data_IF_927084325513
#
_entry.id   IF_927084325513
#
_cell.length_a   1.000
_cell.length_b   1.000
_cell.length_c   1.000
_cell.angle_alpha   90.00
_cell.angle_beta   90.00
_cell.angle_gamma   90.00
#
_symmetry.space_group_name_H-M   'P 1'
#
loop_
_entity.id
_entity.type
_entity.pdbx_description
1 polymer ?
#
# COMPACT_ATOMS: atom_id res chain seq x y z
N UNK A 1 1.99 -12.32 5.55
CA UNK A 1 2.41 -13.52 4.82
C UNK A 1 1.70 -14.78 5.00
N UNK A 2 0.96 -14.95 4.25
CA UNK A 2 0.52 -16.77 5.11
C UNK A 2 1.00 -17.87 3.46
N UNK A 3 1.89 -18.26 4.31
CA UNK A 3 2.54 -19.91 4.01
C UNK A 3 1.35 -20.72 3.51
N UNK A 4 0.52 -20.74 3.50
CA UNK A 4 -0.58 -21.75 2.99
C UNK A 4 -0.80 -21.12 1.54
N UNK A 5 -0.52 -20.03 1.36
CA UNK A 5 -0.69 -18.88 -0.40
C UNK A 5 0.29 -19.22 -1.16
N UNK A 6 1.43 -18.59 0.21
CA UNK A 6 2.67 -18.08 -0.39
C UNK A 6 4.08 -19.09 -0.52
N UNK A 7 4.99 -18.48 -1.06
CA UNK A 7 6.15 -19.60 -0.75
C UNK A 7 7.12 -18.21 -1.10
N UNK A 8 8.78 -18.37 -0.32
CA UNK A 8 9.60 -17.14 -0.37
C UNK A 8 10.39 -17.63 -1.77
N UNK A 9 10.82 -16.35 -2.25
CA UNK A 9 11.79 -16.40 -3.11
C UNK A 9 13.02 -16.45 -3.25
N UNK A 10 13.08 -15.39 -2.71
CA UNK A 10 14.26 -14.83 -1.74
C UNK A 10 13.90 -13.78 -0.65
N UNK A 11 14.92 -13.65 -0.08
CA UNK A 11 15.06 -12.44 0.82
C UNK A 11 16.54 -12.04 1.20
N UNK A 12 16.68 -10.86 1.02
CA UNK A 12 18.13 -10.08 1.01
C UNK A 12 17.71 -8.68 2.80
N UNK A 13 19.19 -8.50 2.36
CA UNK A 13 19.23 -7.34 3.57
C UNK A 13 17.67 -6.31 4.01
N UNK A 14 17.43 -5.61 2.74
CA UNK A 14 16.75 -4.67 2.60
C UNK A 14 15.58 -5.83 1.98
N UNK A 15 15.10 -5.84 1.24
CA UNK A 15 13.92 -6.83 0.64
C UNK A 15 13.68 -8.18 0.61
N UNK A 16 12.19 -8.42 0.30
CA UNK A 16 11.97 -10.30 0.19
C UNK A 16 11.03 -9.83 -1.19
N UNK A 17 11.02 -11.21 -1.67
CA UNK A 17 10.02 -11.60 -2.74
C UNK A 17 9.70 -13.00 -2.14
N UNK A 18 7.91 -12.75 -2.76
CA UNK A 18 7.34 -14.01 -2.86
C UNK A 18 6.59 -14.50 -3.77
N UNK A 19 6.31 -15.65 -4.22
CA UNK A 19 5.49 -16.07 -5.31
C UNK A 19 4.21 -16.85 -4.86
N UNK A 20 3.12 -16.96 -5.01
CA UNK A 20 2.04 -17.52 -4.96
C UNK A 20 1.53 -19.05 -5.59
N UNK A 21 1.97 -19.88 -4.38
CA UNK A 21 1.79 -21.26 -5.26
C UNK A 21 0.71 -21.77 -5.78
N UNK A 22 0.00 -21.32 -6.33
CA UNK A 22 -1.09 -21.93 -6.92
C UNK A 22 -1.24 -20.79 -8.44
N UNK A 23 -0.88 -19.78 -8.57
CA UNK A 23 -0.98 -18.80 -9.68
C UNK A 23 0.35 -18.21 -10.19
N UNK A 24 1.66 -18.29 -8.89
CA UNK A 24 2.53 -18.05 -10.20
C UNK A 24 3.09 -16.93 -9.86
N UNK A 25 2.04 -16.08 -9.42
CA UNK A 25 2.18 -14.55 -9.38
C UNK A 25 2.97 -13.97 -8.10
N UNK A 26 4.13 -13.07 -8.81
CA UNK A 26 5.16 -12.82 -7.73
C UNK A 26 5.32 -11.40 -6.88
N UNK A 27 5.57 -10.77 -5.69
CA UNK A 27 5.86 -9.86 -5.42
C UNK A 27 7.00 -9.84 -4.55
N UNK A 28 7.82 -8.33 -4.96
CA UNK A 28 8.76 -8.11 -4.15
C UNK A 28 8.23 -6.59 -3.41
N UNK A 29 8.88 -6.88 -2.19
CA UNK A 29 9.02 -5.18 -1.61
C UNK A 29 10.68 -4.96 -0.74
N UNK A 30 10.83 -3.96 -0.71
CA UNK A 30 11.70 -3.44 -0.21
C UNK A 30 11.82 -2.14 0.72
N UNK A 31 12.72 -1.56 1.74
CA UNK A 31 12.37 -0.91 2.18
C UNK A 31 13.98 0.33 2.42
N UNK A 32 13.67 1.83 2.38
CA UNK A 32 14.88 2.25 3.14
C UNK A 32 14.23 3.03 4.97
N UNK A 33 15.05 3.29 5.33
CA UNK A 33 14.91 3.76 6.61
C UNK A 33 15.44 4.65 7.28
N UNK A 34 15.31 5.91 7.71
CA UNK A 34 16.23 7.29 8.26
C UNK A 34 15.59 7.20 9.55
N UNK A 35 16.50 8.01 10.18
CA UNK A 35 16.53 7.95 11.33
C UNK A 35 18.05 9.34 11.79
N UNK A 36 18.07 10.37 12.22
CA UNK A 36 19.02 10.88 12.70
C UNK A 36 20.05 10.46 13.72
N UNK A 37 21.43 10.25 13.20
CA UNK A 37 22.26 9.73 14.69
C UNK A 37 21.74 8.29 14.58
N UNK A 38 21.43 7.46 14.13
CA UNK A 38 21.15 5.72 14.45
C UNK A 38 22.35 5.08 13.35
N UNK A 39 22.54 4.12 14.40
CA UNK A 39 23.61 2.74 13.13
C UNK A 39 22.18 2.01 13.20
N UNK A 40 22.33 1.54 12.29
CA UNK A 40 21.59 0.20 12.04
C UNK A 40 22.02 -1.19 11.50
N UNK A 41 21.05 -1.88 12.14
CA UNK A 41 21.73 -3.14 12.13
C UNK A 41 20.22 -4.16 10.95
N UNK A 42 21.10 -5.05 9.80
CA UNK A 42 20.20 -5.60 9.18
C UNK A 42 19.99 -6.74 8.87
N UNK A 43 18.92 -7.20 9.87
CA UNK A 43 19.22 -8.68 10.26
C UNK A 43 17.65 -9.70 9.09
N UNK A 44 18.48 -10.30 8.58
CA UNK A 44 17.54 -11.53 7.45
C UNK A 44 17.38 -12.99 7.97
N UNK A 45 16.15 -13.13 7.90
CA UNK A 45 15.36 -14.30 8.20
C UNK A 45 14.91 -15.21 7.17
N UNK A 46 14.38 -15.97 6.72
CA UNK A 46 13.41 -16.57 6.18
C UNK A 46 12.07 -15.53 6.20
N UNK A 47 11.53 -15.53 4.90
CA UNK A 47 10.70 -14.40 4.68
C UNK A 47 10.38 -13.05 5.62
N UNK A 48 11.27 -12.32 6.07
CA UNK A 48 11.73 -11.60 6.84
C UNK A 48 12.49 -10.87 6.92
N UNK A 49 12.70 -9.80 6.72
CA UNK A 49 13.40 -8.55 6.49
C UNK A 49 13.60 -7.54 7.93
N UNK A 50 14.71 -7.45 8.80
CA UNK A 50 14.63 -6.74 10.24
C UNK A 50 15.55 -6.07 10.55
N UNK A 51 15.04 -4.69 10.46
CA UNK A 51 16.30 -3.31 10.30
C UNK A 51 15.99 -3.04 12.01
N UNK A 52 17.06 -2.79 12.73
CA UNK A 52 16.90 -2.00 13.97
C UNK A 52 17.95 -1.05 14.26
N UNK A 53 17.88 -0.42 14.88
CA UNK A 53 18.98 0.76 15.65
C UNK A 53 18.40 1.22 16.92
N UNK A 54 19.47 1.59 17.37
CA UNK A 54 19.18 2.10 18.86
C UNK A 54 19.62 3.71 18.84
N UNK A 55 18.84 4.73 19.61
CA UNK A 55 19.32 6.13 19.78
C UNK A 55 18.60 6.82 20.98
N UNK A 56 19.92 7.62 20.83
CA UNK A 56 19.60 8.00 23.02
C UNK A 56 19.22 9.63 22.79
N UNK A 57 18.45 10.12 22.79
CA UNK A 57 17.82 11.23 23.10
C UNK A 57 17.71 11.81 24.49
N UNK A 58 18.05 13.20 24.45
CA UNK A 58 17.40 13.70 26.24
C UNK A 58 16.07 13.96 26.49
N UNK A 59 15.78 13.85 27.38
CA UNK A 59 14.30 13.98 28.03
C UNK A 59 13.53 15.14 27.16
N UNK A 60 12.15 14.92 26.42
CA UNK A 60 11.79 16.04 25.85
C UNK A 60 11.96 16.64 24.33
N UNK A 61 13.12 15.63 24.17
CA UNK A 61 13.03 15.30 22.60
C UNK A 61 12.53 14.39 22.16
N UNK A 62 12.02 14.66 20.51
CA UNK A 62 11.53 13.82 19.81
C UNK A 62 12.65 13.10 19.00
N UNK A 63 12.92 11.23 18.74
CA UNK A 63 13.23 11.10 17.22
C UNK A 63 12.02 10.61 16.70
N UNK A 64 12.89 11.00 14.81
CA UNK A 64 11.58 10.89 14.04
C UNK A 64 12.01 9.79 12.92
N UNK A 65 11.57 8.82 12.93
CA UNK A 65 11.67 7.93 11.75
C UNK A 65 10.96 7.77 10.91
N UNK A 66 11.36 7.95 9.64
CA UNK A 66 10.83 7.79 8.24
C UNK A 66 11.31 6.46 7.57
N UNK A 67 10.55 6.02 6.87
CA UNK A 67 9.90 4.13 6.67
C UNK A 67 9.33 4.48 5.08
N UNK A 68 10.17 4.44 4.09
CA UNK A 68 9.92 4.19 2.69
C UNK A 68 10.03 2.96 2.05
N UNK A 69 8.75 2.64 1.48
CA UNK A 69 8.73 0.81 1.36
C UNK A 69 8.10 0.85 -0.48
N UNK A 70 9.06 0.74 -1.03
CA UNK A 70 9.02 0.06 -2.70
C UNK A 70 8.21 -1.71 -2.57
N UNK A 71 6.80 -1.33 -3.34
CA UNK A 71 6.28 -2.31 -4.01
C UNK A 71 6.16 -2.94 -5.50
N UNK A 72 6.96 -4.00 -5.93
CA UNK A 72 6.62 -4.46 -7.01
C UNK A 72 5.99 -5.77 -7.26
N UNK A 73 5.30 -5.82 -8.30
CA UNK A 73 4.20 -7.12 -8.78
C UNK A 73 4.89 -7.57 -9.84
N UNK A 74 4.82 -8.85 -10.62
CA UNK A 74 5.18 -9.62 -11.85
C UNK A 74 3.59 -9.09 -12.87
N UNK A 75 3.26 -8.30 -12.41
CA UNK A 75 2.41 -7.85 -13.09
C UNK A 75 2.64 -6.71 -13.79
N UNK A 76 3.81 -6.00 -13.86
CA UNK A 76 4.51 -4.78 -14.48
C UNK A 76 5.81 -5.02 -14.45
N UNK A 77 6.49 -5.88 -13.91
CA UNK A 77 8.05 -6.22 -13.75
C UNK A 77 8.42 -7.79 -14.52
N UNK A 78 9.58 -8.14 -14.87
CA UNK A 78 9.91 -9.35 -15.01
C UNK A 78 10.17 -10.29 -13.48
N UNK A 79 10.03 -11.27 -12.82
CA UNK A 79 10.19 -11.85 -11.74
C UNK A 79 11.75 -11.57 -11.19
N UNK A 80 12.50 -11.63 -12.21
CA UNK A 80 13.89 -11.40 -12.03
C UNK A 80 14.60 -9.83 -11.58
N UNK A 81 13.78 -9.49 -11.73
CA UNK A 81 13.78 -7.95 -12.07
C UNK A 81 12.97 -6.75 -10.61
N UNK A 82 12.47 -8.39 -10.15
CA UNK A 82 11.15 -7.11 -8.99
C UNK A 82 11.97 -6.42 -7.50
N UNK A 83 12.92 -7.26 -7.28
CA UNK A 83 13.72 -6.89 -5.88
C UNK A 83 14.26 -5.14 -6.40
N UNK A 84 14.91 -5.49 -7.81
CA UNK A 84 15.46 -3.82 -8.06
C UNK A 84 14.58 -3.17 -8.64
N UNK A 85 13.36 -3.01 -8.95
CA UNK A 85 12.31 -2.55 -9.01
C UNK A 85 11.63 -1.68 -7.97
N UNK A 86 11.85 -2.78 -6.84
CA UNK A 86 11.34 -2.02 -5.50
C UNK A 86 11.98 -1.65 -4.71
N UNK A 87 12.93 -1.93 -5.10
CA UNK A 87 14.38 -0.81 -4.37
C UNK A 87 14.62 0.50 -4.87
N UNK A 88 14.47 0.51 -6.15
CA UNK A 88 14.38 1.81 -7.04
C UNK A 88 13.27 2.92 -6.47
N UNK A 89 12.04 2.27 -6.58
CA UNK A 89 10.88 2.85 -5.58
C UNK A 89 10.77 3.23 -4.24
N UNK A 90 11.80 2.45 -3.43
CA UNK A 90 12.15 2.70 -1.80
C UNK A 90 12.83 3.92 -2.07
N UNK A 91 13.74 4.04 -3.06
CA UNK A 91 15.17 4.94 -3.01
C UNK A 91 14.45 6.17 -3.56
N UNK A 92 13.60 6.16 -4.68
CA UNK A 92 12.75 6.89 -5.14
C UNK A 92 12.34 7.86 -4.43
N UNK A 93 11.46 7.11 -3.09
CA UNK A 93 10.66 7.79 -1.95
C UNK A 93 11.33 8.48 -1.20
N UNK A 94 12.88 7.59 -1.01
CA UNK A 94 13.64 8.37 0.40
C UNK A 94 14.07 9.44 -0.33
N UNK A 95 14.67 9.73 -1.56
CA UNK A 95 15.19 11.30 -2.17
C UNK A 95 14.06 11.91 -2.16
N UNK A 96 13.08 12.15 -2.66
CA UNK A 96 11.45 12.98 -2.49
C UNK A 96 11.55 13.54 -0.93
N UNK A 97 11.78 12.38 -0.10
CA UNK A 97 10.92 13.23 1.38
C UNK A 97 9.64 12.78 1.65
N UNK A 98 9.51 12.72 2.84
CA UNK A 98 8.06 12.38 3.49
C UNK A 98 7.42 13.86 3.19
N UNK A 99 7.74 14.66 3.18
CA UNK A 99 6.89 16.04 3.06
C UNK A 99 6.24 16.24 1.53
N UNK A 100 7.45 15.93 1.07
CA UNK A 100 6.51 15.64 -0.79
C UNK A 100 5.86 14.73 -1.19
N UNK A 101 6.00 13.57 -0.71
CA UNK A 101 5.37 12.58 -0.56
C UNK A 101 3.97 12.72 -0.24
N UNK A 102 4.28 13.67 1.54
CA UNK A 102 2.32 13.66 1.62
C UNK A 102 1.93 15.17 1.21
N UNK A 103 2.49 15.81 0.08
CA UNK A 103 1.74 16.89 -0.76
C UNK A 103 1.13 16.38 -1.68
N UNK A 104 1.87 15.63 -2.63
CA UNK A 104 1.61 14.72 -3.67
C UNK A 104 -0.07 13.57 -3.10
N UNK A 105 0.71 12.94 -2.18
CA UNK A 105 -0.63 12.36 -1.43
C UNK A 105 -1.89 13.13 -1.43
N UNK A 106 -2.06 14.53 -0.81
CA UNK A 106 -2.89 15.14 -0.60
C UNK A 106 -3.28 15.98 -1.99
N UNK A 107 -2.76 16.27 -2.80
CA UNK A 107 -3.46 16.61 -3.61
C UNK A 107 -3.98 15.59 -4.68
N UNK A 108 -3.32 14.78 -4.63
CA UNK A 108 -4.31 13.02 -5.37
C UNK A 108 -5.68 12.87 -4.94
N UNK A 109 -5.87 12.71 -3.61
CA UNK A 109 -6.85 12.64 -2.37
C UNK A 109 -7.90 13.81 -2.86
N UNK A 110 -7.41 15.05 -2.65
CA UNK A 110 -7.89 16.11 -3.39
C UNK A 110 -8.53 16.04 -4.45
N UNK A 111 -8.47 15.74 -5.30
CA UNK A 111 -8.51 15.19 -6.87
C UNK A 111 -10.01 14.51 -6.80
N UNK A 112 -9.47 13.19 -6.38
CA UNK A 112 -10.80 12.14 -6.13
C UNK A 112 -11.84 12.60 -5.41
N UNK A 113 -11.75 13.24 -4.53
CA UNK A 113 -12.88 13.77 -3.31
C UNK A 113 -13.74 14.89 -4.77
N UNK A 114 -13.01 15.73 -5.22
CA UNK A 114 -13.68 16.77 -5.48
C UNK A 114 -15.52 16.28 -6.73
N UNK A 115 -14.58 15.01 -6.80
CA UNK A 115 -16.00 14.39 -7.79
C UNK A 115 -17.40 13.88 -7.22
N UNK A 116 -16.55 13.36 -5.84
CA UNK A 116 -17.99 12.45 -5.39
C UNK A 116 -18.04 12.69 -4.13
N UNK A 117 -17.61 13.73 -3.54
CA UNK A 117 -17.98 14.01 -2.07
C UNK A 117 -19.34 14.02 -1.67
N UNK A 118 -20.24 14.05 -0.72
CA UNK A 118 -21.61 14.06 -0.22
C UNK A 118 -21.58 14.92 0.69
N UNK A 119 -22.10 15.82 1.23
CA UNK A 119 -22.57 16.59 2.47
C UNK A 119 -23.66 16.69 2.78
N UNK A 120 -23.93 16.49 4.21
CA UNK A 120 -25.18 15.75 5.21
C UNK A 120 -25.35 16.88 6.11
N UNK A 121 -26.37 17.55 5.74
CA UNK A 121 -26.51 19.16 6.93
C UNK A 121 -27.07 18.40 8.32
N UNK A 122 -26.60 18.82 9.16
CA UNK A 122 -27.13 18.44 10.88
C UNK A 122 -27.43 17.39 11.57
N UNK A 123 -26.17 16.11 10.45
CA UNK A 123 -26.18 14.62 11.26
C UNK A 123 -24.35 14.64 10.84
N UNK A 124 -23.88 14.77 12.48
CA UNK A 124 -22.28 14.65 12.02
C UNK A 124 -21.68 13.04 11.51
N UNK A 125 -22.65 11.96 12.68
CA UNK A 125 -22.21 10.35 11.90
C UNK A 125 -23.04 10.17 10.73
N UNK A 126 -23.98 10.74 10.44
CA UNK A 126 -24.03 10.64 8.41
C UNK A 126 -23.23 10.93 8.04
N UNK A 127 -22.83 12.40 7.95
CA UNK A 127 -21.41 12.80 7.47
C UNK A 127 -20.17 11.83 7.30
N UNK A 128 -19.67 11.82 8.70
CA UNK A 128 -18.67 10.83 9.14
C UNK A 128 -18.83 9.42 7.96
N UNK A 129 -19.77 8.85 8.26
CA UNK A 129 -19.90 7.25 7.57
C UNK A 129 -20.57 7.43 6.21
N UNK A 130 -20.69 8.51 5.51
CA UNK A 130 -20.81 8.38 4.03
C UNK A 130 -19.43 8.75 3.44
N UNK A 131 -19.02 9.34 3.96
CA UNK A 131 -17.44 9.55 3.53
C UNK A 131 -16.39 8.71 3.85
N UNK A 132 -16.51 7.73 4.60
CA UNK A 132 -16.23 6.78 5.23
C UNK A 132 -16.39 5.39 4.27
N UNK A 133 -17.30 5.50 3.71
CA UNK A 133 -17.98 4.48 2.43
C UNK A 133 -17.30 4.55 1.27
N UNK A 134 -17.55 6.56 0.70
CA UNK A 134 -16.60 6.96 -0.62
C UNK A 134 -15.29 6.61 -0.31
N UNK A 135 -14.65 6.76 0.84
CA UNK A 135 -13.34 6.59 0.97
C UNK A 135 -13.10 4.67 0.88
N UNK A 136 -13.62 3.79 0.69
CA UNK A 136 -13.40 2.66 0.87
C UNK A 136 -13.29 2.34 0.02
N UNK A 137 -14.96 2.65 -1.34
CA UNK A 137 -14.74 2.76 -2.39
C UNK A 137 -13.62 2.90 -3.39
N UNK A 138 -13.06 3.95 -3.06
CA UNK A 138 -12.11 4.93 -3.90
C UNK A 138 -10.45 4.28 -3.60
N UNK A 139 -10.64 3.46 -2.63
CA UNK A 139 -9.26 2.95 -2.45
C UNK A 139 -9.20 1.87 -2.88
N UNK A 140 -10.36 0.96 -2.87
CA UNK A 140 -10.44 -0.57 -3.48
C UNK A 140 -10.46 -0.64 -4.84
N UNK A 141 -10.87 0.39 -5.68
CA UNK A 141 -10.79 0.51 -7.16
C UNK A 141 -10.79 1.75 -7.60
N UNK A 142 -9.63 2.38 -8.37
CA UNK A 142 -9.28 3.87 -9.04
C UNK A 142 -10.05 3.83 -10.13
N UNK A 143 -9.99 2.98 -11.16
CA UNK A 143 -10.53 3.29 -12.70
C UNK A 143 -8.93 3.33 -13.73
N UNK A 144 -7.86 3.27 -12.69
CA UNK A 144 -6.20 3.10 -13.48
C UNK A 144 -6.27 2.20 -14.03
N UNK A 145 -6.02 1.31 -13.62
CA UNK A 145 -5.44 -0.58 -14.17
C UNK A 145 -6.85 -0.84 -14.34
N UNK A 146 -7.05 -1.07 -15.92
CA UNK A 146 -7.94 -2.22 -16.51
C UNK A 146 -7.69 -3.66 -16.32
N UNK A 147 -6.62 -4.04 -15.26
CA UNK A 147 -6.86 -4.93 -15.48
C UNK A 147 -6.85 -5.51 -14.14
N UNK A 148 -7.39 -4.89 -13.08
CA UNK A 148 -7.82 -5.08 -11.69
C UNK A 148 -8.96 -5.31 -11.97
N UNK A 149 -9.52 -6.35 -10.78
CA UNK A 149 -11.28 -6.01 -10.55
C UNK A 149 -11.41 -5.16 -9.21
N UNK A 150 -12.73 -5.28 -8.98
CA UNK A 150 -13.21 -4.91 -8.25
C UNK A 150 -13.93 -5.61 -6.61
N UNK A 151 -12.85 -5.86 -5.86
CA UNK A 151 -13.46 -6.78 -5.03
C UNK A 151 -14.39 -6.58 -4.27
N UNK A 152 -15.44 -6.80 -3.82
CA UNK A 152 -16.57 -6.67 -2.93
C UNK A 152 -16.35 -6.24 -1.91
N UNK A 153 -15.94 -6.80 -1.26
CA UNK A 153 -15.11 -6.66 0.47
C UNK A 153 -13.83 -5.49 0.58
N UNK A 154 -13.92 -4.73 -0.09
CA UNK A 154 -12.84 -3.51 -0.41
C UNK A 154 -11.48 -4.36 -0.12
N UNK A 155 -10.53 -3.45 -0.10
CA UNK A 155 -9.36 -3.72 -0.34
C UNK A 155 -8.33 -4.70 0.67
N UNK A 156 -8.95 -4.21 2.09
CA UNK A 156 -8.79 -4.88 3.28
C UNK A 156 -9.19 -6.24 3.59
N UNK A 157 -10.64 -6.52 2.73
CA UNK A 157 -11.51 -7.51 2.78
C UNK A 157 -10.88 -8.63 2.20
N UNK A 158 -10.01 -9.60 2.82
CA UNK A 158 -9.85 -10.93 1.40
C UNK A 158 -10.75 -11.65 1.84
N UNK A 159 -11.18 -12.30 2.72
CA UNK A 159 -11.89 -13.45 3.09
C UNK A 159 -12.58 -14.50 2.26
N UNK A 160 -12.50 -13.76 0.39
CA UNK A 160 -12.96 -14.34 -0.22
C UNK A 160 -11.91 -14.58 -1.43
N UNK A 161 -10.58 -14.14 -1.33
CA UNK A 161 -9.88 -13.92 -2.17
C UNK A 161 -9.88 -12.52 -3.21
N UNK A 162 -10.76 -11.58 -3.00
CA UNK A 162 -10.50 -10.41 -3.66
C UNK A 162 -11.07 -10.80 -5.07
N UNK A 163 -12.01 -11.87 -5.28
CA UNK A 163 -12.54 -11.84 -6.31
C UNK A 163 -13.85 -11.47 -6.69
N UNK A 164 -14.30 -10.92 -8.03
CA UNK A 164 -15.89 -10.07 -8.40
C UNK A 164 -16.80 -11.11 -8.01
N UNK A 165 -18.00 -10.60 -7.37
CA UNK A 165 -19.06 -11.16 -7.17
C UNK A 165 -20.08 -10.65 -7.98
N UNK A 166 -21.26 -10.99 -7.61
CA UNK A 166 -22.14 -10.30 -8.36
C UNK A 166 -22.64 -8.74 -7.49
N UNK A 167 -22.73 -8.71 -6.19
CA UNK A 167 -22.19 -7.87 -5.88
C UNK A 167 -21.23 -6.23 -5.85
N UNK A 168 -20.51 -7.14 -6.44
CA UNK A 168 -19.62 -5.79 -7.07
C UNK A 168 -20.48 -5.19 -8.63
N UNK A 169 -21.33 -5.91 -9.12
CA UNK A 169 -22.57 -5.48 -9.92
C UNK A 169 -23.55 -4.35 -9.27
N UNK A 170 -24.07 -4.70 -8.65
CA UNK A 170 -25.18 -3.85 -7.66
C UNK A 170 -24.87 -3.00 -6.70
N UNK A 171 -23.25 -3.30 -6.01
CA UNK A 171 -23.63 -2.08 -5.12
C UNK A 171 -22.02 -1.20 -5.62
N UNK A 172 -21.39 -1.89 -6.05
CA UNK A 172 -20.09 -0.78 -5.92
C UNK A 172 -20.16 -0.20 -7.73
N UNK A 173 -20.27 -0.96 -8.51
CA UNK A 173 -20.09 -0.33 -9.67
C UNK A 173 -21.20 0.81 -10.18
N UNK A 174 -22.53 0.96 -9.30
CA UNK A 174 -23.55 2.46 -9.44
C UNK A 174 -22.39 3.27 -9.17
N UNK A 175 -21.71 3.08 -8.00
CA UNK A 175 -20.83 4.68 -7.30
C UNK A 175 -19.89 5.04 -8.42
N UNK A 176 -18.50 3.77 -8.65
CA UNK A 176 -17.89 4.33 -10.05
C UNK A 176 -18.12 5.01 -11.02
N UNK A 177 -19.87 4.29 -11.58
CA UNK A 177 -20.26 4.85 -12.95
C UNK A 177 -20.61 6.27 -12.65
N UNK A 178 -21.37 6.66 -11.39
CA UNK A 178 -21.63 7.65 -11.16
C UNK A 178 -20.64 8.90 -10.80
N UNK A 179 -19.13 8.23 -10.29
CA UNK A 179 -18.35 9.69 -10.26
C UNK A 179 -16.85 9.16 -11.10
N UNK A 180 -17.15 8.85 -12.24
CA UNK A 180 -16.07 8.23 -13.76
C UNK A 180 -15.69 9.74 -14.26
#
# INVERSE_FOLDING_TARGET
YDEKFWEEVSTEADATQSRTKKSGFEAAWAQAVELDGAEWHCETRPEKVRATAAVSREKGCAAVLYKYAGICSSLNHAPADLIAAARCVAASGQEAGFEALLEEQTAAWAARWHGCDIEIGGDARAQQGIRFCIFMLLQTYTGVDTRLNIGPKGFTGEKYGGVTYWDTEAYCLPFYLATA
#
